data_IF_169245689225
#
_entry.id   IF_169245689225
#
_cell.length_a   1.000
_cell.length_b   1.000
_cell.length_c   1.000
_cell.angle_alpha   90.00
_cell.angle_beta   90.00
_cell.angle_gamma   90.00
#
_symmetry.space_group_name_H-M   'P 1'
#
loop_
_entity.id
_entity.type
_entity.pdbx_description
1 polymer ?
#
# COMPACT_ATOMS: atom_id res chain seq x y z
N UNK A 1 -27.97 16.69 9.82
CA UNK A 1 -26.54 17.39 10.64
C UNK A 1 -25.71 17.76 9.65
N UNK A 2 -24.73 18.57 9.91
CA UNK A 2 -23.19 18.84 9.35
C UNK A 2 -22.34 18.35 9.93
N UNK A 3 -21.50 17.61 9.20
CA UNK A 3 -20.26 17.21 9.65
C UNK A 3 -19.40 17.83 9.72
N UNK A 4 -18.21 17.56 10.86
CA UNK A 4 -17.25 18.29 10.65
C UNK A 4 -16.13 17.79 10.18
N UNK A 5 -15.61 18.53 9.28
CA UNK A 5 -14.21 17.81 8.42
C UNK A 5 -13.27 17.64 9.18
N UNK A 6 -12.24 16.49 9.41
CA UNK A 6 -11.13 16.40 10.45
C UNK A 6 -9.86 16.44 9.59
N UNK A 7 -8.87 17.36 10.24
CA UNK A 7 -7.46 17.73 9.50
C UNK A 7 -6.81 16.74 8.24
N UNK A 8 -6.05 16.74 7.40
CA UNK A 8 -5.29 15.63 7.45
C UNK A 8 -4.30 15.16 7.86
N UNK A 9 -3.66 14.10 7.77
CA UNK A 9 -2.84 13.41 8.46
C UNK A 9 -1.24 13.79 7.98
N UNK A 10 -0.66 14.12 8.82
CA UNK A 10 1.05 14.60 8.51
C UNK A 10 1.74 13.14 8.78
N UNK A 11 1.81 12.44 7.97
CA UNK A 11 2.62 11.33 7.54
C UNK A 11 2.99 10.78 6.08
N UNK A 12 4.61 10.98 5.95
CA UNK A 12 5.01 10.65 4.98
C UNK A 12 5.20 8.77 4.35
N UNK A 13 3.99 8.36 4.20
CA UNK A 13 3.60 7.15 3.65
C UNK A 13 4.63 7.14 2.44
N UNK A 14 4.69 8.36 1.67
CA UNK A 14 5.22 7.80 -0.10
C UNK A 14 6.69 7.43 0.40
N UNK A 15 7.50 8.21 1.03
CA UNK A 15 9.08 7.87 1.48
C UNK A 15 9.27 6.41 2.02
N UNK A 16 8.07 5.97 2.84
CA UNK A 16 8.34 4.79 3.63
C UNK A 16 8.06 3.53 2.37
N UNK A 17 7.41 3.91 1.53
CA UNK A 17 7.05 3.10 0.52
C UNK A 17 7.61 2.94 -0.22
N UNK A 18 8.84 4.11 -0.90
CA UNK A 18 10.27 3.78 -1.48
C UNK A 18 11.22 2.92 -0.68
N UNK A 19 11.44 3.25 0.19
CA UNK A 19 11.89 2.22 0.73
C UNK A 19 11.85 1.03 1.28
N UNK A 20 10.38 0.39 1.71
CA UNK A 20 10.21 -0.70 2.64
C UNK A 20 9.80 -1.81 1.24
N UNK A 21 8.75 -1.92 0.41
CA UNK A 21 8.66 -2.56 -0.75
C UNK A 21 8.22 -3.85 -0.59
N UNK A 22 8.03 -4.35 0.78
CA UNK A 22 7.45 -5.48 1.14
C UNK A 22 6.52 -6.09 0.51
N UNK A 23 5.67 -5.22 0.11
CA UNK A 23 4.42 -5.66 -0.61
C UNK A 23 4.67 -6.36 -2.10
N UNK A 24 5.71 -5.54 -2.47
CA UNK A 24 6.05 -5.22 -3.95
C UNK A 24 6.97 -7.07 -4.47
N UNK A 25 8.19 -7.08 -3.33
CA UNK A 25 8.71 -8.57 -2.83
C UNK A 25 7.76 -9.94 -2.88
N UNK A 26 7.00 -9.67 -1.91
CA UNK A 26 6.28 -11.08 -1.42
C UNK A 26 4.93 -11.19 -2.83
N UNK A 27 4.82 -10.23 -3.47
CA UNK A 27 3.68 -10.11 -4.51
C UNK A 27 4.25 -11.52 -5.38
N UNK A 28 2.88 -13.20 -5.12
CA UNK A 28 3.55 -13.82 -6.05
C UNK A 28 3.47 -13.87 -7.53
N UNK A 29 2.61 -13.01 -8.00
CA UNK A 29 1.58 -12.64 -9.04
C UNK A 29 2.51 -11.61 -9.90
N UNK A 30 3.53 -11.06 -8.91
CA UNK A 30 4.56 -9.62 -9.84
C UNK A 30 3.61 -8.59 -9.71
N UNK A 31 2.69 -8.10 -9.37
CA UNK A 31 1.95 -7.79 -9.68
C UNK A 31 1.86 -5.90 -8.98
N UNK A 32 2.46 -6.02 -8.19
CA UNK A 32 2.95 -4.54 -7.48
C UNK A 32 4.09 -4.22 -8.48
N UNK A 33 4.47 -3.12 -8.96
CA UNK A 33 5.67 -2.78 -9.52
C UNK A 33 6.49 -2.32 -8.35
N UNK A 34 7.90 -2.80 -8.27
CA UNK A 34 8.87 -2.35 -7.42
C UNK A 34 9.43 -1.02 -7.58
N UNK A 35 9.45 -0.01 -8.81
CA UNK A 35 9.86 1.01 -9.44
C UNK A 35 9.37 2.28 -8.66
N UNK A 36 10.09 3.34 -8.98
CA UNK A 36 9.23 4.86 -8.78
C UNK A 36 7.48 4.89 -9.14
N UNK A 37 6.53 5.71 -8.59
CA UNK A 37 5.49 6.23 -9.21
C UNK A 37 5.73 6.53 -10.67
N UNK A 38 4.44 6.24 -11.29
CA UNK A 38 4.17 6.73 -12.28
C UNK A 38 3.18 7.89 -12.56
N UNK A 39 3.18 8.51 -13.43
CA UNK A 39 2.07 9.82 -13.90
C UNK A 39 1.04 8.65 -14.84
N UNK A 40 -0.06 8.52 -14.13
CA UNK A 40 -1.16 7.53 -15.21
C UNK A 40 -2.39 8.92 -14.79
N UNK A 41 -2.84 9.56 -16.10
CA UNK A 41 -4.30 10.18 -16.20
C UNK A 41 -3.89 11.39 -15.43
N UNK A 42 -2.80 12.16 -14.75
CA UNK A 42 -2.32 13.87 -14.43
C UNK A 42 -2.42 12.95 -12.15
N UNK A 43 -2.50 11.69 -12.38
CA UNK A 43 -2.09 11.33 -10.93
C UNK A 43 -0.61 10.68 -10.51
N UNK A 44 0.34 10.67 -9.85
CA UNK A 44 1.62 10.41 -9.33
C UNK A 44 1.39 8.74 -8.20
N UNK A 45 1.24 7.86 -9.14
CA UNK A 45 0.89 6.27 -8.09
C UNK A 45 1.63 4.97 -8.42
N UNK A 46 1.70 4.18 -7.44
CA UNK A 46 2.18 2.93 -8.11
C UNK A 46 0.96 2.30 -8.76
N UNK A 47 0.59 2.11 -9.78
CA UNK A 47 -0.44 1.49 -10.45
C UNK A 47 -0.26 -0.35 -10.71
N UNK A 48 -0.87 -0.98 -9.91
CA UNK A 48 -0.88 -2.05 -9.45
C UNK A 48 -1.03 -2.92 -11.07
N UNK A 49 -0.65 -4.17 -11.67
CA UNK A 49 -1.27 -4.70 -12.89
C UNK A 49 -2.51 -5.53 -12.16
N UNK A 50 -3.61 -5.01 -12.64
CA UNK A 50 -4.47 -5.74 -11.89
C UNK A 50 -5.51 -7.02 -12.87
N UNK A 51 -4.75 -7.32 -14.14
CA UNK A 51 -4.97 -8.46 -15.04
C UNK A 51 -4.24 -9.47 -14.35
N UNK A 52 -2.57 -9.46 -13.76
CA UNK A 52 -1.83 -9.98 -13.16
C UNK A 52 -1.99 -10.72 -11.37
N UNK A 53 -2.73 -9.36 -11.08
CA UNK A 53 -3.39 -9.72 -9.71
C UNK A 53 -4.55 -10.85 -9.80
N UNK A 54 -5.51 -10.27 -10.50
CA UNK A 54 -6.69 -11.21 -10.67
C UNK A 54 -6.42 -12.74 -11.04
N UNK A 55 -5.50 -12.92 -11.93
CA UNK A 55 -5.13 -14.01 -12.79
C UNK A 55 -4.48 -15.05 -11.21
N UNK A 56 -3.75 -14.81 -10.65
CA UNK A 56 -3.48 -15.27 -9.44
C UNK A 56 -4.22 -15.35 -8.28
N UNK A 57 -5.41 -14.53 -8.03
CA UNK A 57 -7.09 -14.87 -7.53
C UNK A 57 -7.45 -15.72 -7.66
N UNK A 58 -7.69 -16.23 -9.40
CA UNK A 58 -8.21 -16.84 -10.25
C UNK A 58 -7.61 -18.48 -9.72
N UNK A 59 -6.40 -18.60 -9.71
CA UNK A 59 -5.56 -20.04 -9.58
C UNK A 59 -5.66 -20.06 -8.33
N UNK A 60 -5.65 -19.58 -6.93
CA UNK A 60 -6.01 -19.84 -5.65
C UNK A 60 -7.01 -20.25 -5.09
N UNK A 61 -8.66 -19.23 -6.03
CA UNK A 61 -9.42 -19.44 -5.86
C UNK A 61 -9.98 -19.00 -4.40
N UNK A 62 -9.24 -18.22 -3.68
CA UNK A 62 -9.80 -16.93 -2.53
C UNK A 62 -9.05 -15.79 -3.23
N UNK A 63 -9.12 -14.56 -1.89
CA UNK A 63 -8.98 -13.65 -1.63
C UNK A 63 -7.25 -13.99 -1.83
N UNK A 64 -6.02 -13.02 -2.31
CA UNK A 64 -4.81 -13.39 -2.39
C UNK A 64 -4.37 -12.85 -0.79
N UNK A 65 -4.87 -11.11 -0.56
CA UNK A 65 -4.01 -10.28 0.99
C UNK A 65 -3.17 -10.49 0.78
N UNK A 66 -2.20 -10.98 0.52
CA UNK A 66 -0.71 -11.42 0.85
C UNK A 66 -0.20 -9.88 1.16
N UNK A 67 -0.31 -8.34 -0.06
CA UNK A 67 0.01 -7.27 0.02
C UNK A 67 -0.14 -6.71 1.45
N UNK A 68 -1.53 -6.77 2.03
CA UNK A 68 -1.74 -6.61 2.90
C UNK A 68 -1.00 -6.90 4.52
N UNK A 69 -1.33 -8.27 4.35
CA UNK A 69 -0.59 -9.10 4.99
C UNK A 69 0.77 -9.24 5.41
N UNK A 70 1.60 -8.65 4.22
CA UNK A 70 3.02 -8.04 4.29
C UNK A 70 3.32 -6.68 4.81
N UNK A 71 2.61 -5.98 4.79
CA UNK A 71 2.92 -4.41 5.06
C UNK A 71 3.09 -4.26 6.58
N UNK A 72 3.99 -3.45 6.34
CA UNK A 72 4.76 -3.02 8.67
C UNK A 72 3.19 -2.43 8.97
N UNK A 73 2.37 -1.80 8.36
CA UNK A 73 1.33 -1.01 9.16
C UNK A 73 -0.65 -1.40 9.49
N UNK A 74 -0.24 -3.00 8.61
CA UNK A 74 -1.45 -3.96 9.77
C UNK A 74 -0.72 -4.37 11.09
N UNK A 75 0.46 -4.94 11.24
CA UNK A 75 0.19 -4.92 12.31
C UNK A 75 0.63 -4.04 13.83
N UNK A 76 -0.40 -4.13 14.95
CA UNK A 76 -0.06 -3.27 15.96
C UNK A 76 0.30 -2.09 16.06
N UNK A 77 1.54 -1.19 15.69
CA UNK A 77 1.10 0.17 15.48
C UNK A 77 0.47 1.03 15.13
N UNK A 78 -0.46 1.71 16.14
CA UNK A 78 -1.53 2.81 15.79
C UNK A 78 -0.31 3.36 15.28
N UNK A 79 -1.35 4.65 13.45
CA UNK A 79 -0.93 5.56 13.45
C UNK A 79 -0.47 6.63 14.33
N UNK A 80 -1.36 6.10 15.54
CA UNK A 80 -0.12 7.28 17.04
C UNK A 80 1.10 6.30 17.57
N UNK A 81 1.52 5.36 17.10
CA UNK A 81 2.84 4.97 18.14
C UNK A 81 4.23 5.62 17.04
N UNK A 82 3.60 5.48 15.51
CA UNK A 82 4.54 5.60 14.55
C UNK A 82 4.63 7.48 14.59
N UNK A 83 3.59 8.22 14.66
CA UNK A 83 4.20 9.39 15.04
C UNK A 83 4.79 10.11 16.24
N UNK A 84 4.63 8.88 17.57
CA UNK A 84 5.54 9.04 18.76
C UNK A 84 6.91 9.15 18.56
N UNK A 85 7.39 8.16 18.04
CA UNK A 85 9.12 7.58 17.82
C UNK A 85 9.65 8.47 16.33
N UNK A 86 9.19 9.45 16.15
CA UNK A 86 9.71 10.80 15.24
C UNK A 86 10.00 11.51 16.63
N UNK A 87 10.45 11.94 17.61
CA UNK A 87 10.97 12.85 18.69
C UNK A 87 12.15 12.35 18.50
#
# INVERSE_FOLDING_TARGET
MPLQLDSPLEVDLEKFCEECRRCSDRCPSSAIPKGNKKDILGIRRWQINSERCYSFWRKVGTDCGLCIKHCPFPDEVTLHDFLNDSG
#
